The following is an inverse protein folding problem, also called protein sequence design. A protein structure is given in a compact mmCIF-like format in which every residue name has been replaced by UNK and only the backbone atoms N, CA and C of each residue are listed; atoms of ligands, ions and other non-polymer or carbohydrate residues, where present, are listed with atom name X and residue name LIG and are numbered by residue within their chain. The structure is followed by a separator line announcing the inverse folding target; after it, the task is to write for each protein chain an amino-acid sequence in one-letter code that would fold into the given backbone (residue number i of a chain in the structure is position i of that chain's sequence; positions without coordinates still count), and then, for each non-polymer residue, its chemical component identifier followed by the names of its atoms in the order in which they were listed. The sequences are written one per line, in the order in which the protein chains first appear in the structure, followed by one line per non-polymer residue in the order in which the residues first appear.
data_IF_616244701681
#
_entry.id   IF_616244701681
#
_cell.length_a   1.000
_cell.length_b   1.000
_cell.length_c   1.000
_cell.angle_alpha   90.00
_cell.angle_beta   90.00
_cell.angle_gamma   90.00
#
_symmetry.space_group_name_H-M   'P 1'
#
loop_
_entity.id
_entity.type
_entity.pdbx_description
1 polymer ?
#
# COMPACT_ATOMS: atom_id res chain seq x y z
N UNK A 1 25.68 17.79 13.53
CA UNK A 1 25.54 16.47 12.77
C UNK A 1 24.46 17.19 11.24
N UNK A 2 24.49 17.55 10.34
CA UNK A 2 23.72 17.61 9.19
C UNK A 2 22.66 16.21 8.86
N UNK A 3 22.19 15.55 9.29
CA UNK A 3 21.55 14.19 8.84
C UNK A 3 20.99 14.79 7.62
N UNK A 4 21.03 13.79 6.26
CA UNK A 4 20.54 13.87 5.11
C UNK A 4 18.88 13.39 5.15
N UNK A 5 17.99 14.48 5.67
CA UNK A 5 16.33 14.20 5.29
C UNK A 5 16.01 14.61 4.15
N UNK A 6 16.77 13.72 2.97
CA UNK A 6 16.67 13.39 1.81
C UNK A 6 15.38 12.28 1.21
N UNK A 7 14.42 12.96 1.45
CA UNK A 7 13.09 12.24 0.32
C UNK A 7 12.58 10.99 0.99
N UNK A 8 11.85 10.53 2.35
CA UNK A 8 11.38 9.48 2.37
C UNK A 8 10.10 9.91 2.26
N UNK A 9 9.34 10.32 1.80
CA UNK A 9 8.01 10.73 1.39
C UNK A 9 7.23 9.97 0.22
N UNK A 10 6.55 9.09 0.71
CA UNK A 10 5.80 8.62 0.15
C UNK A 10 5.99 7.72 -1.35
N UNK A 11 7.22 7.29 -1.23
CA UNK A 11 7.40 6.34 -2.33
C UNK A 11 6.83 5.45 -1.84
N UNK A 12 6.96 4.98 -0.46
CA UNK A 12 6.91 3.38 -0.13
C UNK A 12 5.48 3.01 0.30
N UNK A 13 4.49 3.42 0.44
CA UNK A 13 3.17 2.89 0.62
C UNK A 13 3.04 2.09 -0.85
N UNK A 14 3.10 2.49 -2.19
CA UNK A 14 3.50 1.90 -3.08
C UNK A 14 4.31 0.84 -3.34
N UNK A 15 5.86 1.20 -2.96
CA UNK A 15 6.95 0.42 -2.88
C UNK A 15 6.99 -0.33 -1.94
N UNK A 16 6.24 -0.99 -0.71
CA UNK A 16 5.90 -2.37 0.13
C UNK A 16 4.82 -3.48 -1.02
N UNK A 17 4.30 -2.54 -1.55
CA UNK A 17 3.13 -3.35 -2.03
C UNK A 17 4.12 -3.76 -3.82
N UNK A 18 4.70 -3.17 -4.21
CA UNK A 18 5.27 -3.20 -5.57
C UNK A 18 6.71 -3.65 -4.97
N UNK A 19 7.42 -4.26 -3.49
CA UNK A 19 8.58 -4.94 -3.91
C UNK A 19 8.04 -6.55 -3.22
N UNK A 20 7.03 -6.42 -3.07
CA UNK A 20 5.68 -7.79 -2.86
C UNK A 20 5.56 -8.06 -4.78
N UNK A 21 5.13 -6.94 -5.57
CA UNK A 21 4.25 -7.05 -6.57
C UNK A 21 5.47 -6.99 -7.38
N UNK A 22 6.89 -6.30 -7.65
CA UNK A 22 7.62 -6.40 -8.81
C UNK A 22 8.80 -7.93 -8.42
N UNK A 23 8.51 -8.51 -7.47
CA UNK A 23 9.03 -10.32 -7.99
C UNK A 23 8.27 -10.78 -8.99
N UNK A 24 6.50 -10.50 -9.30
CA UNK A 24 5.80 -11.10 -9.97
C UNK A 24 5.76 -10.07 -11.45
N UNK A 25 6.67 -9.56 -11.82
CA UNK A 25 6.57 -8.94 -13.17
C UNK A 25 7.32 -10.68 -14.06
N UNK A 26 6.60 -11.06 -14.51
CA UNK A 26 6.86 -11.75 -15.89
C UNK A 26 5.79 -10.82 -17.23
N UNK A 27 6.57 -10.46 -17.82
CA UNK A 27 5.79 -10.05 -19.19
C UNK A 27 5.16 -10.49 -19.73
N UNK A 28 3.70 -10.95 -19.51
CA UNK A 28 2.92 -12.32 -20.32
C UNK A 28 1.30 -10.60 -20.90
N UNK A 29 1.69 -10.35 -22.19
CA UNK A 29 0.86 -10.07 -22.84
C UNK A 29 -0.01 -11.20 -23.15
N UNK A 30 -0.95 -10.16 -22.60
CA UNK A 30 -2.57 -11.66 -22.72
C UNK A 30 -4.00 -10.87 -23.26
N UNK A 31 -3.96 -11.16 -24.44
CA UNK A 31 -5.70 -10.68 -24.83
C UNK A 31 -6.72 -11.25 -23.91
N UNK A 32 -8.05 -10.34 -23.81
CA UNK A 32 -8.90 -10.81 -23.79
C UNK A 32 -9.77 -11.79 -22.81
N UNK A 33 -9.55 -11.22 -21.07
CA UNK A 33 -10.74 -11.52 -20.64
C UNK A 33 -11.05 -10.54 -20.07
N UNK A 34 -12.18 -10.69 -19.79
CA UNK A 34 -13.23 -9.55 -18.81
C UNK A 34 -12.77 -9.50 -17.22
N UNK A 35 -11.25 -8.50 -17.36
CA UNK A 35 -10.59 -8.01 -16.35
C UNK A 35 -11.34 -6.89 -15.92
N UNK A 36 -12.49 -7.00 -14.88
CA UNK A 36 -13.28 -5.87 -14.31
C UNK A 36 -12.55 -4.75 -13.60
N UNK A 37 -10.91 -5.03 -13.34
CA UNK A 37 -10.21 -4.14 -13.02
C UNK A 37 -9.66 -3.22 -14.65
N UNK A 38 -10.22 -3.03 -14.90
CA UNK A 38 -9.58 -2.59 -16.24
C UNK A 38 -8.31 -1.54 -16.06
N UNK A 39 -7.36 -1.29 -16.38
CA UNK A 39 -6.32 -0.57 -16.21
C UNK A 39 -6.34 0.82 -16.06
N UNK A 40 -6.40 1.02 -15.00
CA UNK A 40 -6.25 2.59 -14.31
C UNK A 40 -4.91 3.33 -15.01
N UNK A 41 -4.84 3.47 -16.90
CA UNK A 41 -4.49 4.10 -17.26
C UNK A 41 -3.73 5.77 -16.62
N UNK A 42 -2.96 5.18 -15.59
CA UNK A 42 -1.91 6.10 -15.32
C UNK A 42 -1.27 6.94 -16.03
N UNK A 43 -1.73 8.17 -15.52
CA UNK A 43 -1.00 9.14 -15.86
C UNK A 43 -0.14 9.61 -14.45
N UNK A 44 1.47 9.54 -14.68
CA UNK A 44 2.05 10.04 -13.90
C UNK A 44 1.97 11.49 -13.18
N UNK A 45 1.65 12.58 -14.30
CA UNK A 45 1.13 14.13 -13.71
C UNK A 45 -0.18 13.81 -12.39
N UNK A 46 -1.01 12.99 -12.73
CA UNK A 46 -1.91 13.10 -11.76
C UNK A 46 -1.54 12.34 -10.60
N UNK A 47 -1.11 11.26 -10.87
CA UNK A 47 -0.74 9.98 -9.58
C UNK A 47 -1.14 10.53 -8.23
N UNK A 48 0.30 11.49 -7.88
CA UNK A 48 0.66 12.80 -6.80
C UNK A 48 -0.82 12.94 -6.22
N UNK A 49 -1.88 13.54 -7.18
CA UNK A 49 -2.74 14.06 -7.01
C UNK A 49 -3.34 12.95 -6.26
N UNK A 50 -3.69 11.47 -6.42
CA UNK A 50 -4.67 10.95 -6.11
C UNK A 50 -4.57 10.30 -5.34
N UNK A 51 -3.02 10.58 -4.53
CA UNK A 51 -2.80 10.31 -3.37
C UNK A 51 -3.65 10.62 -1.91
N UNK A 52 -4.14 11.95 -2.76
CA UNK A 52 -4.75 12.81 -2.05
C UNK A 52 -5.90 12.06 -0.96
N UNK A 53 -6.69 10.86 -2.03
CA UNK A 53 -7.66 10.48 -1.99
C UNK A 53 -7.94 8.92 -1.04
N UNK A 54 -6.47 8.85 -0.79
CA UNK A 54 -6.51 7.68 -0.07
C UNK A 54 -6.04 7.92 1.32
N UNK A 55 -7.17 8.34 2.57
CA UNK A 55 -6.72 8.85 3.58
C UNK A 55 -6.12 7.91 4.70
N UNK A 56 -5.05 8.51 5.64
CA UNK A 56 -4.25 8.33 6.34
C UNK A 56 -5.19 7.00 7.69
N UNK A 57 -5.25 6.33 7.75
CA UNK A 57 -5.73 4.76 8.77
C UNK A 57 -4.91 4.69 9.85
N UNK A 58 -5.08 4.69 10.96
CA UNK A 58 -4.87 3.98 11.80
C UNK A 58 -4.49 2.61 11.85
N UNK A 59 -2.80 2.13 11.82
CA UNK A 59 -2.94 0.98 11.59
C UNK A 59 -3.91 -0.62 12.51
N UNK A 60 -4.20 -1.08 11.82
CA UNK A 60 -4.46 -2.62 12.52
C UNK A 60 -2.99 -3.28 13.38
N UNK A 61 -3.67 -3.37 14.42
CA UNK A 61 -2.25 -4.26 15.09
C UNK A 61 -1.99 -6.08 14.47
N UNK A 62 -0.70 -5.35 13.60
CA UNK A 62 -0.12 -6.62 12.42
C UNK A 62 1.41 -6.99 13.18
N UNK A 63 1.16 -8.45 13.47
CA UNK A 63 2.69 -8.83 13.54
C UNK A 63 3.23 -9.76 11.96
N UNK A 64 4.56 -9.85 11.87
CA UNK A 64 5.34 -10.51 10.93
C UNK A 64 5.96 -11.14 11.49
N UNK A 65 5.47 -13.09 11.14
CA UNK A 65 5.05 -13.11 10.00
C UNK A 65 3.45 -12.63 9.98
N UNK A 66 3.28 -12.43 8.79
CA UNK A 66 1.36 -12.37 8.56
C UNK A 66 0.71 -13.61 8.69
N UNK A 67 -0.45 -13.54 9.11
CA UNK A 67 -1.38 -14.70 9.01
C UNK A 67 -1.96 -15.09 7.17
N UNK A 68 -2.06 -15.80 7.11
CA UNK A 68 -2.45 -16.29 5.62
C UNK A 68 -4.22 -15.86 4.75
N UNK A 69 -4.67 -15.07 5.95
CA UNK A 69 -6.01 -14.01 5.82
C UNK A 69 -5.72 -12.47 5.53
N UNK A 70 -4.31 -12.19 6.66
CA UNK A 70 -3.63 -10.94 6.75
C UNK A 70 -2.89 -10.82 5.54
N UNK A 71 -2.25 -11.95 5.16
CA UNK A 71 -1.13 -11.85 3.52
C UNK A 71 -2.69 -11.80 2.29
N UNK A 72 -2.97 -12.34 2.51
CA UNK A 72 -4.23 -12.42 1.18
C UNK A 72 -4.93 -10.77 0.98
N UNK A 73 -5.56 -10.22 2.25
CA UNK A 73 -5.75 -9.34 2.24
C UNK A 73 -4.74 -8.31 1.78
N UNK A 74 -3.59 -8.03 2.37
CA UNK A 74 -2.60 -7.63 1.60
C UNK A 74 -1.99 -7.56 0.11
N UNK A 75 -2.19 -8.89 0.13
CA UNK A 75 -2.00 -8.73 -1.64
C UNK A 75 -3.15 -8.08 -1.92
N UNK A 76 -4.48 -8.59 -1.71
CA UNK A 76 -5.44 -7.81 -2.70
C UNK A 76 -5.77 -6.50 -2.55
N UNK A 77 -5.27 -5.74 -1.34
CA UNK A 77 -5.19 -4.21 -1.03
C UNK A 77 -4.58 -3.55 -2.18
N UNK A 78 -3.68 -3.85 -2.78
CA UNK A 78 -3.06 -2.71 -3.89
C UNK A 78 -4.37 -2.41 -4.95
N UNK A 79 -4.94 -3.68 -5.84
CA UNK A 79 -5.91 -3.17 -6.66
C UNK A 79 -7.37 -2.86 -6.04
N UNK A 80 -7.64 -3.16 -4.62
CA UNK A 80 -9.24 -2.75 -4.48
C UNK A 80 -8.51 -1.15 -3.90
N UNK A 81 -7.56 -1.31 -3.60
CA UNK A 81 -7.64 0.43 -3.42
C UNK A 81 -7.39 1.32 -4.50
N UNK A 82 -6.57 0.83 -5.20
CA UNK A 82 -6.48 1.71 -6.40
C UNK A 82 -7.53 2.16 -7.24
N UNK A 83 -8.37 0.95 -7.05
CA UNK A 83 -9.93 0.95 -8.09
C UNK A 83 -10.38 2.13 -7.55
N UNK A 84 -10.73 1.87 -6.01
CA UNK A 84 -11.46 2.82 -4.79
C UNK A 84 -10.83 4.18 -5.65
N UNK A 85 -9.46 4.18 -5.36
CA UNK A 85 -9.26 5.98 -5.89
C UNK A 85 -9.82 6.08 -6.90
N UNK A 86 -9.33 5.44 -8.45
CA UNK A 86 -9.70 5.68 -9.61
C UNK A 86 -11.20 6.24 -9.90
N UNK A 87 -12.04 5.43 -9.05
CA UNK A 87 -13.76 5.66 -9.19
C UNK A 87 -13.97 7.37 -8.32
N UNK A 88 -12.70 7.28 -7.27
CA UNK A 88 -13.15 8.97 -6.65
C UNK A 88 -12.37 9.86 -7.27
N UNK A 89 -11.29 9.47 -7.88
CA UNK A 89 -10.51 10.61 -8.73
C UNK A 89 -11.49 10.89 -10.35
N UNK A 90 -11.89 9.76 -10.81
CA UNK A 90 -13.08 10.35 -11.95
C UNK A 90 -14.47 11.38 -11.31
N UNK A 91 -14.23 11.74 -10.03
CA UNK A 91 -15.37 13.01 -9.46
C UNK A 91 -14.51 14.12 -9.60
N UNK A 92 -13.17 13.99 -9.93
CA UNK A 92 -12.48 15.27 -9.44
C UNK A 92 -11.94 16.01 -11.07
N UNK A 93 -12.60 17.30 -11.12
CA UNK A 93 -12.28 17.65 -12.78
C UNK A 93 -10.75 18.14 -12.40
N UNK A 94 -9.44 17.76 -12.79
CA UNK A 94 -8.13 18.37 -12.77
C UNK A 94 -7.73 18.93 -13.77
N UNK A 95 -8.67 19.41 -14.30
CA UNK A 95 -8.31 20.67 -15.44
C UNK A 95 -8.22 21.82 -14.89
N UNK A 96 -8.80 22.00 -14.00
CA UNK A 96 -8.92 23.30 -13.00
C UNK A 96 -8.15 23.62 -11.59
N UNK A 97 -8.00 24.43 -12.07
CA UNK A 97 -6.91 25.04 -10.64
C UNK A 97 -6.98 24.53 -9.35
N UNK A 98 -8.45 24.96 -9.27
CA UNK A 98 -8.80 25.14 -7.64
C UNK A 98 -8.72 23.44 -7.12
N UNK A 99 -9.49 22.91 -8.23
CA UNK A 99 -9.42 21.50 -7.76
C UNK A 99 -7.74 20.78 -7.63
N UNK A 100 -6.81 20.96 -8.25
CA UNK A 100 -5.58 21.12 -8.29
C UNK A 100 -4.77 21.15 -7.12
N UNK A 101 -5.48 22.51 -6.67
CA UNK A 101 -4.42 22.99 -5.34
C UNK A 101 -4.88 22.74 -4.05
N UNK A 102 -6.39 22.06 -4.19
CA UNK A 102 -7.49 20.92 -2.89
C UNK A 102 -6.41 19.88 -2.64
N UNK A 103 -6.31 19.19 -3.93
CA UNK A 103 -5.88 17.79 -4.04
C UNK A 103 -4.46 17.65 -3.45
N UNK A 104 -3.74 18.56 -3.86
CA UNK A 104 -2.07 19.21 -3.08
C UNK A 104 -2.40 19.79 -1.59
N UNK A 105 -3.18 20.66 -1.42
CA UNK A 105 -2.81 20.69 0.35
C UNK A 105 -3.75 19.44 0.96
N UNK A 106 -4.54 18.90 0.49
CA UNK A 106 -5.31 17.62 1.17
C UNK A 106 -3.93 16.59 1.13
N UNK A 107 -3.29 16.63 -0.29
CA UNK A 107 -1.88 15.52 -0.18
C UNK A 107 -0.88 16.02 0.87
N UNK A 108 -0.72 16.93 1.14
CA UNK A 108 0.40 17.54 2.33
C UNK A 108 -0.29 17.16 3.52
N UNK A 109 -1.58 17.39 3.70
CA UNK A 109 -1.88 17.48 5.15
C UNK A 109 -2.02 15.75 5.88
N UNK A 110 -2.02 14.82 4.56
CA UNK A 110 -2.50 13.09 4.68
C UNK A 110 -1.05 12.54 4.75
N UNK A 111 0.17 13.65 4.43
CA UNK A 111 1.17 12.97 4.22
C UNK A 111 1.78 12.96 6.08
N UNK A 112 1.30 14.58 6.29
CA UNK A 112 1.81 15.20 8.08
C UNK A 112 0.82 13.86 8.96
N UNK A 113 -0.10 13.81 8.99
CA UNK A 113 -1.08 12.90 9.27
C UNK A 113 -0.70 11.58 9.24
N UNK A 114 -0.18 10.64 7.99
CA UNK A 114 0.43 9.56 7.81
C UNK A 114 1.49 9.43 8.53
N UNK A 115 2.70 10.72 8.41
CA UNK A 115 3.89 10.64 9.40
C UNK A 115 3.70 10.40 11.17
N UNK A 116 2.95 11.36 11.35
CA UNK A 116 2.48 11.07 13.13
C UNK A 116 1.51 9.88 13.29
N UNK A 117 0.71 9.28 13.32
CA UNK A 117 -0.12 7.55 12.60
C UNK A 117 1.31 7.14 12.76
N UNK A 118 2.07 6.46 12.42
CA UNK A 118 3.33 6.31 12.08
C UNK A 118 4.11 5.69 13.13
N UNK A 119 4.49 7.04 13.64
CA UNK A 119 5.39 7.65 14.64
C UNK A 119 4.80 7.39 16.15
N UNK A 120 3.35 7.33 16.14
CA UNK A 120 2.50 6.48 17.25
C UNK A 120 2.44 5.27 17.59
N UNK A 121 1.97 4.73 16.08
CA UNK A 121 2.11 3.04 15.75
C UNK A 121 3.48 2.41 16.67
N UNK A 122 4.62 3.13 15.90
CA UNK A 122 5.98 3.03 16.81
C UNK A 122 6.67 2.70 18.01
N UNK A 123 5.80 4.29 18.84
CA UNK A 123 6.29 4.02 19.92
C UNK A 123 4.93 2.70 20.43
N UNK A 124 3.79 2.85 20.42
CA UNK A 124 3.18 1.59 20.75
C UNK A 124 3.72 0.50 20.95
N UNK A 125 5.04 0.48 20.11
CA UNK A 125 5.39 -1.09 19.81
C UNK A 125 5.70 -1.70 18.47
N UNK A 126 5.09 -1.26 17.66
CA UNK A 126 4.77 -1.30 16.34
C UNK A 126 6.51 -1.46 15.68
N UNK A 127 6.95 -2.29 14.63
CA UNK A 127 7.68 -1.76 13.39
C UNK A 127 7.45 -0.53 12.74
N UNK A 128 7.87 0.03 12.08
CA UNK A 128 7.73 0.67 10.64
C UNK A 128 7.37 -0.23 9.26
N UNK A 129 7.32 -1.32 9.66
CA UNK A 129 6.76 -2.52 8.63
C UNK A 129 5.35 -2.76 9.20
N UNK A 130 5.54 -3.21 10.47
CA UNK A 130 3.81 -3.42 10.74
C UNK A 130 3.04 -2.59 10.82
N UNK A 131 3.27 -1.41 11.16
CA UNK A 131 2.57 -0.15 11.09
C UNK A 131 2.19 0.24 10.16
N UNK A 132 3.36 0.34 8.39
CA UNK A 132 3.18 0.14 7.44
C UNK A 132 1.29 -0.46 7.03
N UNK A 133 2.18 -2.11 6.69
CA UNK A 133 1.24 -3.33 6.34
C UNK A 133 -0.41 -3.25 7.15
N UNK A 134 -0.26 -2.99 8.23
CA UNK A 134 -1.36 -2.29 8.96
C UNK A 134 -1.90 -1.11 8.74
N UNK A 135 -1.24 -0.28 8.49
CA UNK A 135 -1.90 0.96 7.69
C UNK A 135 -3.04 0.42 6.43
N UNK A 136 -2.38 -0.43 5.60
CA UNK A 136 -2.58 -0.79 4.21
C UNK A 136 -4.07 -2.00 4.62
N UNK A 137 -3.55 -2.77 5.38
CA UNK A 137 -5.28 -3.69 5.70
C UNK A 137 -6.32 -2.31 7.00
N UNK A 138 -6.03 -1.61 7.28
CA UNK A 138 -6.96 -0.84 7.78
C UNK A 138 -7.64 -0.21 6.96
N UNK A 139 -6.91 0.64 5.42
CA UNK A 139 -7.26 0.83 4.23
C UNK A 139 -8.23 -0.16 3.53
N UNK A 140 -7.96 -1.24 3.37
CA UNK A 140 -8.62 -2.37 2.73
C UNK A 140 -9.89 -2.92 3.30
N UNK A 141 -9.56 -2.67 4.81
CA UNK A 141 -11.49 -3.33 5.63
C UNK A 141 -12.21 -2.13 5.54
N UNK A 142 -12.20 -0.38 5.11
CA UNK A 142 -12.68 0.70 4.43
C UNK A 142 -13.56 0.41 3.51
N UNK A 143 -13.06 -0.80 2.55
CA UNK A 143 -13.63 -0.77 0.95
C UNK A 143 -15.16 -1.07 0.90
N UNK A 144 -16.08 -0.67 0.15
CA UNK A 144 -17.13 -1.59 -0.07
C UNK A 144 -17.00 -2.91 -0.20
N UNK A 145 -18.10 -3.58 0.18
CA UNK A 145 -17.76 -5.09 0.07
C UNK A 145 -17.87 -5.86 -0.92
N UNK A 146 -18.27 -5.29 -2.37
CA UNK A 146 -18.56 -6.14 -3.35
C UNK A 146 -16.96 -6.18 -3.66
N UNK A 147 -16.00 -5.17 -3.66
CA UNK A 147 -14.54 -4.29 -4.04
C UNK A 147 -13.73 -5.27 -3.29
N UNK A 148 -13.86 -5.37 -2.02
CA UNK A 148 -12.99 -6.65 -0.98
C UNK A 148 -13.00 -8.26 -1.50
N UNK A 149 -14.08 -8.77 -1.92
CA UNK A 149 -14.91 -10.24 -2.30
C UNK A 149 -14.19 -10.27 -3.77
N UNK A 150 -14.28 -9.04 -5.19
CA UNK A 150 -13.51 -9.21 -6.55
C UNK A 150 -12.34 -9.29 -6.01
N UNK A 151 -11.70 -8.50 -5.43
CA UNK A 151 -10.20 -8.32 -4.90
C UNK A 151 -9.53 -9.52 -4.08
N UNK A 152 -10.11 -10.11 -3.33
CA UNK A 152 -9.99 -11.17 -2.84
C UNK A 152 -9.53 -12.62 -3.79
N UNK A 153 -11.10 -12.71 -5.01
CA UNK A 153 -11.06 -13.34 -5.49
C UNK A 153 -9.42 -13.33 -6.71
N UNK A 154 -9.56 -11.93 -6.88
CA UNK A 154 -8.06 -12.30 -8.08
C UNK A 154 -6.97 -12.63 -7.22
N UNK A 155 -6.81 -11.84 -6.20
CA UNK A 155 -5.59 -12.33 -5.01
C UNK A 155 -5.27 -13.99 -4.99
N UNK A 156 -6.19 -14.37 -4.97
CA UNK A 156 -6.20 -16.41 -4.90
C UNK A 156 -5.49 -16.81 -5.84
N UNK A 157 -6.22 -16.65 -7.18
CA UNK A 157 -5.92 -16.81 -8.31
C UNK A 157 -4.25 -16.43 -8.82
N UNK A 158 -4.07 -15.45 -8.46
CA UNK A 158 -2.12 -15.02 -8.86
C UNK A 158 -1.40 -15.44 -7.76
N UNK A 159 -2.06 -15.83 -6.28
CA UNK A 159 -1.51 -16.42 -5.60
C UNK A 159 -0.93 -17.89 -5.96
N UNK A 160 -2.26 -18.62 -6.28
CA UNK A 160 -2.22 -19.87 -7.05
C UNK A 160 -1.02 -20.39 -8.01
N UNK A 161 -0.86 -18.76 -8.94
CA UNK A 161 0.20 -18.91 -10.16
C UNK A 161 1.22 -18.39 -9.58
N UNK A 162 2.00 -18.06 -8.55
CA UNK A 162 2.63 -17.31 -7.52
C UNK A 162 3.51 -19.08 -7.57
N UNK A 163 4.93 -19.54 -7.78
CA UNK A 163 5.58 -20.07 -7.25
C UNK A 163 6.08 -20.34 -5.78
N UNK A 164 5.27 -21.52 -4.72
CA UNK A 164 5.85 -21.17 -3.81
C UNK A 164 7.07 -20.96 -3.46
N UNK A 165 7.98 -21.32 -3.83
CA UNK A 165 9.41 -20.83 -3.41
C UNK A 165 9.62 -19.42 -3.52
N UNK A 166 8.89 -18.57 -4.27
CA UNK A 166 8.85 -17.54 -4.51
C UNK A 166 7.96 -16.51 -3.60
N UNK A 167 7.13 -17.40 -2.96
CA UNK A 167 5.86 -16.68 -2.05
C UNK A 167 7.34 -16.63 -0.90
N UNK A 168 7.85 -17.95 -0.56
CA UNK A 168 8.24 -18.40 0.56
C UNK A 168 9.95 -17.32 0.49
N UNK A 169 10.24 -17.08 -0.27
CA UNK A 169 11.34 -15.75 -0.05
C UNK A 169 11.13 -15.10 -0.03
N UNK A 170 9.45 -14.13 -0.92
CA UNK A 170 9.49 -12.92 -0.08
C UNK A 170 8.54 -12.71 1.66
N UNK A 171 7.96 -13.56 2.01
CA UNK A 171 8.20 -13.96 3.61
C UNK A 171 9.31 -14.22 4.28
N UNK A 172 10.18 -14.65 4.06
CA UNK A 172 11.40 -14.65 4.79
C UNK A 172 12.36 -13.16 4.33
N UNK A 173 11.99 -12.65 3.37
CA UNK A 173 12.70 -11.26 3.16
C UNK A 173 11.82 -10.49 4.13
N UNK A 174 10.68 -10.42 4.06
CA UNK A 174 10.24 -9.35 4.54
C UNK A 174 10.29 -9.60 6.64
N UNK A 175 10.50 -11.04 7.08
CA UNK A 175 10.61 -11.28 8.23
C UNK A 175 11.77 -10.91 8.83
N UNK A 176 12.90 -11.00 7.75
CA UNK A 176 14.70 -10.41 8.22
C UNK A 176 15.10 -9.36 8.19
N UNK A 177 13.85 -8.60 7.28
CA UNK A 177 13.98 -6.98 7.38
C UNK A 177 12.94 -6.50 8.85
N UNK A 178 12.13 -7.04 9.31
CA UNK A 178 11.23 -6.66 10.22
C UNK A 178 12.01 -6.88 11.58
N UNK A 179 12.80 -8.33 11.43
CA UNK A 179 13.42 -8.49 12.81
C UNK A 179 14.72 -7.52 13.31
N UNK A 180 15.42 -7.30 12.52
CA UNK A 180 16.56 -6.38 12.42
C UNK A 180 16.09 -5.03 12.63
N UNK A 181 15.00 -4.54 12.23
CA UNK A 181 14.11 -3.35 12.24
C UNK A 181 13.43 -2.91 13.90
N UNK A 182 13.18 -4.09 14.10
CA UNK A 182 13.26 -4.88 16.08
C UNK A 182 13.68 -4.25 16.68
N UNK A 183 14.86 -4.75 16.26
CA UNK A 183 16.15 -4.79 17.30
C UNK A 183 16.84 -3.61 17.49
N UNK A 184 16.80 -2.80 16.57
CA UNK A 184 17.44 -1.39 16.24
C UNK A 184 16.43 -0.20 17.04
N UNK A 185 15.13 -1.00 16.88
CA UNK A 185 13.89 -0.11 17.97
C UNK A 185 14.17 -0.54 19.55
N UNK A 186 14.44 -1.38 19.76
CA UNK A 186 14.65 -2.14 21.38
C UNK A 186 15.98 -1.75 21.99
N UNK A 187 17.38 -1.48 20.87
CA UNK A 187 18.65 -1.53 21.43
C UNK A 187 18.48 0.09 22.08
N UNK A 188 19.05 -0.18 23.47
CA UNK A 188 19.26 1.32 24.15
C UNK A 188 20.46 1.98 23.59
N UNK A 189 19.54 3.57 22.84
CA UNK A 189 20.21 4.90 22.58
C UNK A 189 21.48 5.26 23.52
#
# INVERSE_FOLDING_TARGET
MRMVMRSFTMYFLILALASFAAGMRHDDKHDGGDDDFKEFKHDPKTHGLYMALTEPQVPLNVRIPLSEEQELKFAASRDAVLHSVGRKAAMHDTTHSATKEHLRARHKSNQERTLEILISAVRAGMTVQEARIGSVLAQFELLPEDLKQRALAAARLRQERTPQAQRDAIRRQLQERNEKERERLQAPG
#
